data_IF_140580634390
#
_entry.id   IF_140580634390
#
_cell.length_a   1.000
_cell.length_b   1.000
_cell.length_c   1.000
_cell.angle_alpha   90.00
_cell.angle_beta   90.00
_cell.angle_gamma   90.00
#
_symmetry.space_group_name_H-M   'P 1'
#
loop_
_entity.id
_entity.type
_entity.pdbx_description
1 polymer ?
#
# COMPACT_ATOMS: atom_id res chain seq x y z
N UNK A 1 -6.80 5.97 -18.54
CA UNK A 1 -7.13 5.04 -17.68
C UNK A 1 -7.37 5.63 -16.37
N UNK A 2 -8.33 4.60 -15.81
CA UNK A 2 -8.51 5.16 -14.15
C UNK A 2 -7.44 4.84 -13.26
N UNK A 3 -6.58 5.79 -12.31
CA UNK A 3 -5.76 5.58 -11.62
C UNK A 3 -6.62 5.89 -10.20
N UNK A 4 -6.45 4.88 -9.68
CA UNK A 4 -6.92 4.51 -7.55
C UNK A 4 -5.50 4.95 -6.80
N UNK A 5 -6.45 5.85 -5.91
CA UNK A 5 -4.93 5.74 -4.05
C UNK A 5 -5.74 5.40 -3.31
N UNK A 6 -5.45 3.97 -2.42
CA UNK A 6 -5.41 3.55 -1.90
C UNK A 6 -4.77 3.91 -0.33
N UNK A 7 -5.41 4.86 0.31
CA UNK A 7 -4.27 5.12 1.36
C UNK A 7 -4.52 3.88 2.79
N UNK A 8 -2.81 4.83 3.39
CA UNK A 8 -2.47 3.97 4.36
C UNK A 8 -2.96 4.08 5.59
N UNK A 9 -2.48 3.70 6.68
CA UNK A 9 -2.27 4.14 8.31
C UNK A 9 -1.70 5.35 8.93
N UNK A 10 -0.61 5.40 7.77
CA UNK A 10 0.26 7.06 8.18
C UNK A 10 0.20 7.81 6.66
N UNK A 11 -0.77 8.82 7.56
CA UNK A 11 -0.69 10.11 6.60
C UNK A 11 -0.26 11.11 7.36
N UNK A 12 1.13 11.11 7.89
CA UNK A 12 1.94 11.90 8.67
C UNK A 12 2.79 12.61 8.25
N UNK A 13 2.70 12.62 6.62
CA UNK A 13 3.83 13.29 5.76
C UNK A 13 3.98 15.03 6.79
N UNK A 14 4.80 15.40 6.98
CA UNK A 14 5.17 16.54 7.45
C UNK A 14 4.70 17.75 6.73
N UNK A 15 4.86 17.24 4.96
CA UNK A 15 4.56 18.49 4.61
C UNK A 15 3.46 18.12 3.57
N UNK A 16 2.47 17.54 4.64
CA UNK A 16 1.03 17.51 4.22
C UNK A 16 1.20 16.61 2.73
N UNK A 17 1.10 15.85 2.22
CA UNK A 17 1.63 14.94 0.75
C UNK A 17 0.64 13.72 1.38
N UNK A 18 -0.38 13.58 0.99
CA UNK A 18 -1.14 11.79 0.97
C UNK A 18 -0.03 11.40 0.60
N UNK A 19 -0.37 10.60 1.23
CA UNK A 19 0.35 9.16 1.41
C UNK A 19 -0.03 7.34 1.16
N UNK A 20 0.01 7.29 -0.23
CA UNK A 20 -1.54 6.45 -0.72
C UNK A 20 -0.39 5.18 -1.84
N UNK A 21 -1.00 3.72 -1.77
CA UNK A 21 -1.10 3.10 -2.56
C UNK A 21 -1.35 2.80 -4.01
N UNK A 22 -0.91 3.27 -4.77
CA UNK A 22 -1.57 3.54 -6.54
C UNK A 22 -1.82 2.05 -7.25
N UNK A 23 -3.31 2.61 -7.33
CA UNK A 23 -3.36 1.08 -8.46
C UNK A 23 -3.77 1.25 -9.52
N UNK A 24 -3.38 0.81 -10.31
CA UNK A 24 -3.98 0.92 -12.07
C UNK A 24 -4.47 -0.02 -13.09
N UNK A 25 -5.23 0.41 -13.71
CA UNK A 25 -5.93 -1.46 -14.68
C UNK A 25 -6.88 -2.60 -14.17
N UNK A 26 -7.50 -1.71 -13.04
CA UNK A 26 -8.32 -2.00 -12.08
C UNK A 26 -10.16 -2.63 -13.10
N UNK A 27 -10.31 -3.91 -13.09
CA UNK A 27 -11.46 -4.23 -13.87
C UNK A 27 -12.79 -3.28 -13.72
N UNK A 28 -12.55 -2.69 -12.26
CA UNK A 28 -13.95 -2.01 -12.06
C UNK A 28 -13.40 -0.89 -10.25
N UNK A 29 -14.42 -0.73 -10.16
CA UNK A 29 -13.85 0.61 -9.06
C UNK A 29 -14.06 0.13 -7.84
N UNK A 30 -12.48 -0.36 -7.37
CA UNK A 30 -11.67 -1.22 -5.91
C UNK A 30 -12.68 -0.66 -5.21
N UNK A 31 -12.29 -1.99 -4.17
CA UNK A 31 -13.06 -1.53 -2.94
C UNK A 31 -11.48 -1.88 -2.02
N UNK A 32 -11.34 -1.05 -1.05
CA UNK A 32 -10.24 -0.72 -0.48
C UNK A 32 -10.62 -1.09 0.80
N UNK A 33 -9.46 -1.52 1.68
CA UNK A 33 -9.45 -1.51 3.10
C UNK A 33 -9.34 -0.23 3.43
N UNK A 34 -10.37 0.07 4.84
CA UNK A 34 -10.43 1.21 5.44
C UNK A 34 -8.78 1.55 5.81
N UNK A 35 -8.03 3.19 5.99
CA UNK A 35 -6.80 3.01 6.49
C UNK A 35 -6.78 2.77 7.94
N UNK A 36 -7.53 2.64 8.79
CA UNK A 36 -7.78 2.18 10.02
C UNK A 36 -7.33 0.87 10.21
N UNK A 37 -7.51 0.04 8.97
CA UNK A 37 -7.91 -1.64 8.87
C UNK A 37 -6.13 -1.88 9.68
N UNK A 38 -4.92 -1.29 9.24
CA UNK A 38 -3.83 -1.25 9.91
C UNK A 38 -3.77 -1.09 11.30
N UNK A 39 -4.48 -0.23 11.61
CA UNK A 39 -4.26 0.12 12.97
C UNK A 39 -4.23 -1.03 14.32
N UNK A 40 -3.41 -1.03 15.29
CA UNK A 40 -3.44 -1.70 16.28
C UNK A 40 -2.96 -0.79 17.54
N UNK A 41 -2.82 -1.12 18.38
CA UNK A 41 -2.25 0.17 19.77
C UNK A 41 -1.01 0.37 19.46
N UNK A 42 -0.40 1.35 19.61
CA UNK A 42 0.60 2.08 19.64
C UNK A 42 1.78 1.92 18.11
N UNK A 43 2.81 1.37 18.44
CA UNK A 43 3.33 0.98 16.90
C UNK A 43 3.20 -0.46 16.24
N UNK A 44 2.12 -0.87 16.52
CA UNK A 44 1.77 -1.77 15.80
C UNK A 44 0.54 -2.08 14.90
N UNK A 45 1.03 -2.78 13.77
CA UNK A 45 -0.02 -3.12 12.54
C UNK A 45 -0.48 -4.32 12.68
N UNK A 46 -1.77 -4.69 11.55
CA UNK A 46 -1.78 -5.63 11.48
C UNK A 46 -1.14 -6.20 10.20
N UNK A 47 -1.38 -7.72 10.36
CA UNK A 47 -0.20 -7.73 9.02
C UNK A 47 -0.06 -7.59 7.91
N UNK A 48 0.40 -7.28 7.12
CA UNK A 48 0.25 -6.64 5.46
C UNK A 48 -0.75 -7.61 4.75
N UNK A 49 -1.21 -6.81 3.79
CA UNK A 49 -2.02 -7.59 2.44
C UNK A 49 -0.95 -8.14 1.52
N UNK A 50 -1.52 -9.47 1.34
CA UNK A 50 -0.74 -9.60 0.00
C UNK A 50 -1.59 -10.36 -1.72
N UNK A 51 -2.27 -10.27 -1.04
CA UNK A 51 -3.69 -10.14 -2.65
C UNK A 51 -4.25 -8.63 -2.81
N UNK A 52 -4.69 -8.49 -3.91
CA UNK A 52 -5.29 -7.26 -4.45
C UNK A 52 -6.75 -6.98 -3.91
N UNK A 53 -6.88 -5.76 -4.42
CA UNK A 53 -7.99 -5.64 -3.33
C UNK A 53 -9.24 -6.04 -4.45
N UNK A 54 -10.62 -6.18 -3.73
CA UNK A 54 -11.94 -6.62 -4.99
C UNK A 54 -12.36 -5.18 -5.83
N UNK A 55 -12.50 -5.70 -7.28
CA UNK A 55 -12.89 -4.95 -8.45
C UNK A 55 -11.25 -4.52 -8.84
N UNK A 56 -10.17 -5.23 -8.24
CA UNK A 56 -8.86 -4.92 -9.39
C UNK A 56 -8.25 -6.18 -8.90
N UNK A 57 -8.36 -6.70 -9.17
CA UNK A 57 -7.76 -8.53 -9.25
C UNK A 57 -6.57 -8.31 -10.39
N UNK A 58 -6.59 -7.95 -11.47
CA UNK A 58 -5.71 -7.88 -12.60
C UNK A 58 -4.81 -6.61 -12.63
N UNK A 59 -5.80 -5.45 -11.52
CA UNK A 59 -4.91 -4.39 -11.70
C UNK A 59 -3.24 -4.40 -11.15
N UNK A 60 -2.51 -3.24 -11.15
CA UNK A 60 -1.27 -3.82 -10.70
C UNK A 60 -0.86 -2.32 -9.73
N UNK A 61 -0.66 -2.88 -8.71
CA UNK A 61 0.11 -1.76 -7.76
C UNK A 61 1.47 -1.65 -8.64
N UNK A 62 1.16 -0.16 -8.68
CA UNK A 62 2.52 0.51 -9.04
C UNK A 62 3.90 0.69 -8.78
N UNK A 63 3.80 0.74 -7.07
CA UNK A 63 5.06 0.55 -6.37
C UNK A 63 5.50 -0.86 -6.35
N UNK A 64 4.50 -2.35 -6.54
CA UNK A 64 5.42 -2.99 -6.87
C UNK A 64 6.24 -3.29 -8.12
N UNK A 65 5.52 -2.80 -9.58
CA UNK A 65 6.00 -3.07 -10.57
C UNK A 65 7.38 -1.51 -10.82
N UNK A 66 7.49 -0.71 -9.86
CA UNK A 66 8.62 0.02 -9.54
C UNK A 66 9.49 -0.72 -8.99
N UNK A 67 9.41 -1.51 -7.69
CA UNK A 67 10.63 -2.05 -7.21
C UNK A 67 11.04 -3.42 -8.55
N UNK A 68 9.85 -3.87 -8.75
CA UNK A 68 10.32 -5.14 -9.72
C UNK A 68 11.53 -4.40 -10.89
N UNK A 69 10.94 -3.04 -11.41
CA UNK A 69 11.96 -2.63 -12.87
C UNK A 69 13.11 -2.36 -12.17
N UNK A 70 13.59 -2.26 -10.61
CA UNK A 70 14.67 -1.74 -10.07
C UNK A 70 14.59 0.09 -9.77
N UNK A 71 13.35 0.22 -10.17
CA UNK A 71 13.16 2.01 -10.33
C UNK A 71 13.14 2.50 -8.47
N UNK A 72 12.59 1.52 -7.57
CA UNK A 72 12.70 1.97 -6.58
C UNK A 72 12.85 0.68 -5.11
N UNK A 73 13.76 1.39 -3.81
CA UNK A 73 13.77 0.26 -3.12
C UNK A 73 12.72 0.61 -1.90
N UNK A 74 12.41 -0.62 -1.04
CA UNK A 74 11.56 -0.93 -0.19
C UNK A 74 12.35 -0.28 1.32
N UNK A 75 11.51 0.79 1.55
CA UNK A 75 12.10 0.87 2.60
C UNK A 75 11.02 0.50 4.35
N UNK A 76 12.33 0.20 5.20
CA UNK A 76 11.70 -0.27 6.27
C UNK A 76 12.03 -0.28 7.69
N UNK A 77 10.80 0.36 8.38
CA UNK A 77 11.20 1.35 9.77
C UNK A 77 10.81 0.68 10.67
N UNK A 78 12.44 0.33 11.69
CA UNK A 78 12.01 -0.56 13.16
C UNK A 78 10.96 -0.01 14.43
N UNK A 79 10.92 1.53 14.25
CA UNK A 79 10.17 2.16 14.81
C UNK A 79 8.45 2.09 14.72
N UNK A 80 8.18 1.64 13.76
CA UNK A 80 6.75 1.85 13.34
C UNK A 80 5.97 0.32 12.94
N UNK A 81 4.82 0.51 12.95
CA UNK A 81 4.15 -0.76 12.59
C UNK A 81 4.30 -0.82 10.50
N UNK A 82 3.74 -2.43 10.27
CA UNK A 82 4.10 -2.30 8.56
C UNK A 82 2.50 -1.71 7.85
N UNK A 83 3.44 -1.55 7.10
CA UNK A 83 2.63 -1.30 5.83
C UNK A 83 1.67 -2.46 5.71
N UNK A 84 0.38 -1.54 4.35
CA UNK A 84 -0.44 -2.84 3.88
C UNK A 84 0.05 -3.56 2.96
N UNK A 85 1.35 -3.14 2.09
CA UNK A 85 1.99 -3.68 1.20
C UNK A 85 3.16 -4.02 1.64
N UNK A 86 3.68 -3.57 2.36
CA UNK A 86 5.17 -3.51 2.91
C UNK A 86 5.77 -4.84 2.94
N UNK A 87 5.47 -6.37 3.56
CA UNK A 87 6.31 -7.65 3.41
C UNK A 87 5.60 -8.36 2.44
N UNK A 88 4.67 -7.90 1.19
CA UNK A 88 4.49 -8.04 -0.07
C UNK A 88 5.27 -7.39 -0.83
N UNK A 89 6.06 -6.30 -0.61
CA UNK A 89 7.34 -5.34 -1.59
C UNK A 89 8.50 -6.34 -1.32
N UNK A 90 8.38 -6.57 0.28
CA UNK A 90 10.16 -7.33 0.48
C UNK A 90 10.54 -8.12 0.70
N UNK A 91 9.45 -8.98 0.18
CA UNK A 91 9.79 -10.51 0.08
C UNK A 91 10.59 -10.64 -1.74
N UNK A 92 10.79 -9.81 -2.57
CA UNK A 92 11.42 -9.72 -4.13
C UNK A 92 12.58 -9.21 -4.16
#
# INVERSE_FOLDING_TARGET
KRVWLEYDRYQDDMYGRAMAWIWIGCEETPKFTSPEYMRLSFNRSRPGLTENPEGCKKGKLVQEEMVKDGLAKVEVYKDRGELKYEKRLARD
#
